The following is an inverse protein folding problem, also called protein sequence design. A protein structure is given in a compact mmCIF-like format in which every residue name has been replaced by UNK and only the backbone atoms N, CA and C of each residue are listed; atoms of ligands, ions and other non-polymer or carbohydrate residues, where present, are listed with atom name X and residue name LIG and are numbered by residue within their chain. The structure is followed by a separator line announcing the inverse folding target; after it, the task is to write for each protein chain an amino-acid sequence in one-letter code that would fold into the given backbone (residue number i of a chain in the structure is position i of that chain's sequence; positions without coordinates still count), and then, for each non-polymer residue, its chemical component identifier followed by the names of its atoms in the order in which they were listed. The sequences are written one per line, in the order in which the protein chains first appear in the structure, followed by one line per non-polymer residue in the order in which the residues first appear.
data_IF_018501411795
#
_entry.id   IF_018501411795
#
_cell.length_a   1.000
_cell.length_b   1.000
_cell.length_c   1.000
_cell.angle_alpha   90.00
_cell.angle_beta   90.00
_cell.angle_gamma   90.00
#
_symmetry.space_group_name_H-M   'P 1'
#
loop_
_entity.id
_entity.type
_entity.pdbx_description
1 polymer ?
#
# COMPACT_ATOMS: atom_id res chain seq x y z
N UNK A 1 -1.70 -9.49 15.09
CA UNK A 1 -0.79 -10.37 14.39
C UNK A 1 -1.15 -11.79 13.69
N UNK A 2 -0.38 -12.21 13.15
CA UNK A 2 -0.80 -13.53 12.40
C UNK A 2 -1.46 -14.73 12.86
N UNK A 3 -2.90 -15.16 12.45
CA UNK A 3 -2.98 -16.53 12.66
C UNK A 3 -3.12 -17.15 11.79
N UNK A 4 -2.32 -17.96 11.72
CA UNK A 4 -1.56 -19.16 10.61
C UNK A 4 -2.65 -20.43 10.86
N UNK A 5 -3.67 -20.47 9.55
CA UNK A 5 -4.88 -21.50 9.07
C UNK A 5 -3.63 -22.41 8.08
N UNK A 6 -3.65 -23.34 8.27
CA UNK A 6 -3.23 -24.82 7.21
C UNK A 6 -4.16 -25.82 7.02
N UNK A 7 -5.15 -26.04 6.32
CA UNK A 7 -5.94 -26.99 5.63
C UNK A 7 -5.16 -28.26 5.08
N UNK A 8 -5.23 -29.23 5.70
CA UNK A 8 -4.43 -30.61 5.45
C UNK A 8 -4.79 -31.23 4.34
N UNK A 9 -3.91 -32.06 3.01
CA UNK A 9 -5.15 -33.00 2.09
C UNK A 9 -5.98 -34.06 3.12
N UNK A 10 -5.38 -33.73 4.71
CA UNK A 10 -5.85 -35.08 5.31
C UNK A 10 -7.76 -34.44 5.76
N UNK A 11 -7.85 -33.26 5.36
CA UNK A 11 -9.12 -32.22 5.83
C UNK A 11 -8.84 -32.00 7.65
N UNK A 12 -7.14 -32.26 7.97
CA UNK A 12 -6.87 -31.94 9.05
C UNK A 12 -6.84 -30.25 9.11
N UNK A 13 -7.44 -29.28 9.53
CA UNK A 13 -7.18 -28.37 10.29
C UNK A 13 -6.06 -27.89 11.86
N UNK A 14 -4.99 -27.30 10.75
CA UNK A 14 -3.73 -26.53 11.71
C UNK A 14 -3.81 -25.21 12.18
N UNK A 15 -4.00 -24.99 13.15
CA UNK A 15 -3.79 -23.70 13.69
C UNK A 15 -2.65 -22.99 14.27
N UNK A 16 -1.69 -22.04 13.64
CA UNK A 16 -0.56 -22.31 14.61
C UNK A 16 0.53 -22.90 14.50
N UNK A 17 0.44 -24.45 13.51
CA UNK A 17 1.00 -25.42 13.17
C UNK A 17 0.20 -27.06 14.45
N UNK A 18 -0.54 -26.09 15.55
CA UNK A 18 -1.55 -27.28 16.27
C UNK A 18 -2.46 -27.96 15.57
N UNK A 19 -2.89 -28.98 15.17
CA UNK A 19 -4.03 -29.67 14.75
C UNK A 19 -5.06 -29.16 15.82
N UNK A 20 -6.55 -28.40 15.58
CA UNK A 20 -7.48 -28.14 15.72
C UNK A 20 -8.69 -28.66 14.77
N UNK A 21 -9.77 -28.85 15.90
CA UNK A 21 -10.96 -28.85 15.33
C UNK A 21 -11.82 -27.12 14.89
N UNK A 22 -13.45 -27.62 14.37
CA UNK A 22 -13.69 -25.92 13.84
C UNK A 22 -14.06 -25.04 14.88
N UNK A 23 -14.51 -25.40 16.32
CA UNK A 23 -15.12 -24.74 17.34
C UNK A 23 -13.79 -24.45 18.14
N UNK A 24 -12.60 -25.35 18.45
CA UNK A 24 -11.56 -24.44 18.70
C UNK A 24 -11.10 -23.24 17.50
N UNK A 25 -11.18 -23.55 16.47
CA UNK A 25 -10.37 -22.31 15.47
C UNK A 25 -11.76 -21.13 15.73
N UNK A 26 -13.22 -21.36 15.47
CA UNK A 26 -13.98 -20.68 15.69
C UNK A 26 -13.36 -19.47 17.24
N UNK A 27 -13.32 -20.05 18.43
CA UNK A 27 -12.69 -19.30 19.51
C UNK A 27 -11.71 -18.39 19.23
N UNK A 28 -10.72 -18.72 18.81
CA UNK A 28 -9.63 -18.17 18.00
C UNK A 28 -9.71 -16.90 17.57
N UNK A 29 -10.42 -16.95 16.20
CA UNK A 29 -10.71 -16.31 15.15
C UNK A 29 -12.00 -14.95 15.98
N UNK A 30 -13.12 -15.47 17.30
CA UNK A 30 -13.93 -15.01 17.90
C UNK A 30 -13.01 -13.79 18.92
N UNK A 31 -12.05 -13.99 19.03
CA UNK A 31 -11.28 -12.97 19.58
C UNK A 31 -10.34 -12.16 19.15
N UNK A 32 -10.14 -12.30 17.98
CA UNK A 32 -9.17 -11.32 16.84
C UNK A 32 -9.85 -10.12 16.69
N UNK A 33 -9.26 -9.38 16.30
CA UNK A 33 -9.57 -7.59 16.49
C UNK A 33 -8.88 -7.78 15.01
N UNK A 34 -9.98 -7.23 14.06
CA UNK A 34 -9.49 -7.12 12.41
C UNK A 34 -9.32 -5.60 12.55
N UNK A 35 -8.22 -5.05 13.04
CA UNK A 35 -7.49 -3.94 13.23
C UNK A 35 -5.91 -4.55 13.50
N UNK A 36 -5.84 -5.36 13.89
CA UNK A 36 -4.44 -5.72 14.62
C UNK A 36 -4.01 -7.05 13.61
N UNK A 37 -5.00 -7.96 13.45
CA UNK A 37 -5.38 -9.44 13.06
C UNK A 37 -5.29 -10.03 11.73
N UNK A 38 -4.49 -10.82 11.13
CA UNK A 38 -4.56 -10.97 9.65
C UNK A 38 -4.27 -12.32 9.81
N UNK A 39 -5.25 -13.23 9.10
CA UNK A 39 -4.88 -14.94 8.66
C UNK A 39 -4.70 -15.29 7.39
N UNK A 40 -3.37 -15.80 7.63
CA UNK A 40 -2.78 -16.60 7.11
C UNK A 40 -2.99 -17.64 6.45
N UNK A 41 -3.65 -18.15 5.45
CA UNK A 41 -4.27 -19.29 4.71
C UNK A 41 -3.71 -19.73 3.30
N UNK A 42 -3.31 -21.29 4.08
CA UNK A 42 -2.24 -22.22 3.28
C UNK A 42 -3.52 -23.41 3.31
N UNK A 43 -3.73 -23.88 2.11
CA UNK A 43 -4.59 -25.55 1.80
C UNK A 43 -4.00 -26.32 0.66
N UNK A 44 -3.12 -27.54 1.59
CA UNK A 44 -2.37 -28.23 0.82
C UNK A 44 -2.71 -28.72 -0.94
N UNK A 45 -4.42 -29.46 -0.80
CA UNK A 45 -4.99 -29.95 -2.09
C UNK A 45 -5.66 -28.53 -2.75
N UNK A 46 -4.54 -28.68 -3.87
CA UNK A 46 -5.66 -27.06 -4.40
C UNK A 46 -6.50 -28.00 -6.04
N UNK A 47 -6.56 -29.37 -5.90
CA UNK A 47 -7.57 -30.24 -6.80
C UNK A 47 -8.83 -30.89 -6.11
N UNK A 48 -8.68 -31.04 -4.45
CA UNK A 48 -10.66 -30.81 -3.89
C UNK A 48 -11.18 -29.35 -3.86
N UNK A 49 -11.76 -29.58 -5.30
CA UNK A 49 -12.47 -28.07 -5.19
C UNK A 49 -13.65 -27.51 -4.08
N UNK A 50 -13.88 -28.92 -3.47
CA UNK A 50 -14.77 -28.68 -1.81
C UNK A 50 -14.37 -29.25 -0.93
N UNK A 51 -13.65 -29.01 -0.38
CA UNK A 51 -13.61 -29.38 1.43
C UNK A 51 -14.63 -28.49 2.43
N UNK A 52 -15.58 -29.66 2.94
CA UNK A 52 -16.54 -28.29 4.13
C UNK A 52 -15.84 -27.75 4.89
N UNK A 53 -14.45 -28.29 5.40
CA UNK A 53 -13.76 -27.41 6.10
C UNK A 53 -13.69 -26.21 5.59
N UNK A 54 -12.76 -25.93 4.60
CA UNK A 54 -12.35 -24.91 3.76
C UNK A 54 -13.41 -24.04 3.65
N UNK A 55 -14.81 -24.49 3.14
CA UNK A 55 -15.57 -23.25 3.10
C UNK A 55 -15.84 -22.89 4.21
N UNK A 56 -16.07 -23.70 5.55
CA UNK A 56 -16.73 -23.08 7.30
C UNK A 56 -15.36 -22.25 7.35
N UNK A 57 -14.05 -22.65 7.28
CA UNK A 57 -13.01 -21.40 7.46
C UNK A 57 -13.05 -20.13 7.11
N UNK A 58 -13.28 -20.07 5.51
CA UNK A 58 -13.65 -18.73 5.18
C UNK A 58 -14.83 -18.50 5.27
N UNK A 59 -15.60 -18.64 5.73
CA UNK A 59 -16.91 -18.55 5.99
C UNK A 59 -16.57 -17.98 7.81
N UNK A 60 -16.13 -18.05 8.40
CA UNK A 60 -15.83 -18.04 9.75
C UNK A 60 -15.01 -16.55 9.70
N UNK A 61 -13.79 -16.32 8.71
CA UNK A 61 -12.61 -15.39 8.59
C UNK A 61 -14.09 -14.16 8.20
N UNK A 62 -14.41 -14.72 7.02
CA UNK A 62 -15.20 -13.38 6.49
C UNK A 62 -16.61 -13.00 7.24
N UNK A 63 -16.75 -13.77 8.44
CA UNK A 63 -18.07 -13.57 9.19
C UNK A 63 -17.16 -12.40 10.11
N UNK A 64 -15.96 -12.39 10.36
CA UNK A 64 -15.61 -11.44 11.17
C UNK A 64 -14.92 -10.34 10.90
N UNK A 65 -14.85 -10.26 9.27
CA UNK A 65 -14.43 -9.34 8.69
C UNK A 65 -12.61 -9.25 8.64
N UNK A 66 -12.25 -10.78 9.19
CA UNK A 66 -10.56 -10.42 9.28
C UNK A 66 -9.56 -10.27 8.07
N UNK A 67 -8.97 -9.29 7.63
CA UNK A 67 -8.37 -9.30 6.63
C UNK A 67 -7.55 -11.08 6.72
N UNK A 68 -7.25 -11.40 5.52
CA UNK A 68 -7.09 -12.79 5.00
C UNK A 68 -5.76 -12.88 3.73
N UNK A 69 -4.77 -13.55 3.86
CA UNK A 69 -3.58 -13.53 2.66
C UNK A 69 -3.68 -14.92 2.72
N UNK A 70 -3.69 -15.37 1.16
CA UNK A 70 -3.77 -16.79 0.74
C UNK A 70 -2.24 -16.99 0.25
N UNK A 71 -1.22 -18.28 0.70
CA UNK A 71 -0.20 -18.60 0.87
C UNK A 71 -0.48 -20.13 -0.55
N UNK A 72 0.52 -20.53 -0.98
CA UNK A 72 0.88 -21.80 -1.62
C UNK A 72 1.77 -22.48 -0.74
N UNK A 73 2.56 -22.02 0.03
CA UNK A 73 3.50 -22.70 0.57
C UNK A 73 3.05 -23.18 2.32
N UNK A 74 3.35 -24.22 2.68
CA UNK A 74 2.77 -24.46 4.01
C UNK A 74 3.70 -23.71 5.04
N UNK A 75 4.99 -23.10 5.26
CA UNK A 75 5.63 -22.34 5.59
C UNK A 75 5.46 -21.18 5.66
N UNK A 76 4.40 -20.77 4.94
CA UNK A 76 3.78 -19.19 4.66
C UNK A 76 4.52 -18.24 4.13
N UNK A 77 6.08 -18.79 3.69
CA UNK A 77 6.84 -17.70 2.66
C UNK A 77 6.51 -17.12 1.92
N UNK A 78 5.10 -16.91 1.58
CA UNK A 78 4.58 -16.43 0.07
C UNK A 78 3.18 -15.92 0.57
N UNK A 79 2.53 -15.16 -0.37
CA UNK A 79 1.67 -14.72 -0.52
C UNK A 79 0.42 -14.94 -2.07
N UNK A 80 -0.37 -15.08 -2.12
CA UNK A 80 -1.46 -15.18 -3.49
C UNK A 80 -2.08 -13.84 -3.81
N UNK A 81 -1.60 -13.08 -4.75
CA UNK A 81 -2.26 -11.80 -5.18
C UNK A 81 -3.39 -11.89 -5.38
N UNK A 82 -4.41 -11.40 -5.83
CA UNK A 82 -5.76 -11.26 -6.61
C UNK A 82 -5.87 -11.68 -8.31
N UNK A 83 -5.28 -12.21 -8.71
CA UNK A 83 -4.87 -12.73 -9.88
C UNK A 83 -3.79 -13.73 -9.92
N UNK A 84 -4.08 -14.38 -8.76
CA UNK A 84 -3.40 -15.81 -8.14
C UNK A 84 -2.04 -16.35 -8.85
N UNK A 85 -0.99 -14.78 -8.37
CA UNK A 85 0.34 -15.40 -8.83
C UNK A 85 0.55 -15.63 -7.09
N UNK A 86 1.61 -16.08 -6.92
CA UNK A 86 2.72 -16.42 -5.78
C UNK A 86 3.90 -15.65 -5.52
N UNK A 87 3.39 -14.55 -4.56
CA UNK A 87 5.03 -13.96 -4.11
C UNK A 87 5.94 -13.86 -3.03
N UNK A 88 6.59 -14.02 -3.36
CA UNK A 88 7.89 -14.01 -1.65
C UNK A 88 7.35 -13.20 -0.87
N UNK A 89 6.92 -13.34 0.63
CA UNK A 89 7.11 -13.02 1.45
C UNK A 89 8.14 -12.22 2.18
N UNK A 90 8.83 -11.38 1.40
CA UNK A 90 10.36 -11.38 1.47
C UNK A 90 10.16 -10.67 3.28
N UNK A 91 10.52 -10.84 4.01
CA UNK A 91 11.88 -10.31 5.04
C UNK A 91 10.98 -8.77 5.59
N UNK A 92 10.24 -8.03 5.41
CA UNK A 92 9.66 -7.26 6.52
C UNK A 92 9.47 -8.30 7.70
N UNK A 93 9.57 -7.47 8.70
CA UNK A 93 9.34 -8.23 10.35
C UNK A 93 7.78 -8.43 10.31
N UNK A 94 7.21 -10.17 10.32
CA UNK A 94 6.16 -10.12 10.50
C UNK A 94 5.48 -9.33 11.65
N UNK A 95 6.07 -8.48 12.42
CA UNK A 95 5.68 -7.84 13.91
C UNK A 95 5.87 -6.15 13.46
N UNK A 96 6.23 -5.62 12.00
CA UNK A 96 6.17 -4.57 11.78
C UNK A 96 5.00 -3.82 10.66
N UNK A 97 4.04 -3.58 11.27
CA UNK A 97 3.21 -3.18 10.21
C UNK A 97 3.29 -1.90 9.16
N UNK A 98 4.69 -1.63 9.52
CA UNK A 98 4.78 -0.31 8.25
C UNK A 98 6.20 -1.16 7.22
N UNK A 99 6.18 -1.95 7.53
CA UNK A 99 6.99 -2.84 6.40
C UNK A 99 6.43 -2.96 4.72
N UNK A 100 7.27 -2.76 3.84
CA UNK A 100 6.45 -1.63 2.51
C UNK A 100 6.29 -3.15 2.06
N UNK A 101 4.52 -3.49 1.61
CA UNK A 101 4.55 -4.98 0.80
C UNK A 101 3.32 -4.45 0.14
N UNK A 102 3.10 -4.87 -1.03
CA UNK A 102 1.42 -4.53 -1.94
C UNK A 102 0.67 -5.18 -1.39
N UNK A 103 -0.25 -4.34 -0.82
CA UNK A 103 -1.20 -4.26 -0.54
C UNK A 103 -2.13 -5.15 -1.48
N UNK A 104 -3.45 -5.80 -1.21
CA UNK A 104 -4.50 -6.35 -1.87
C UNK A 104 -5.62 -5.11 -1.48
N UNK A 105 -5.93 -4.31 -2.66
CA UNK A 105 -6.43 -3.54 -3.03
C UNK A 105 -8.24 -3.59 -3.53
N UNK A 106 -9.39 -2.75 -2.94
CA UNK A 106 -10.49 -3.10 -3.27
C UNK A 106 -10.70 -2.27 -4.99
N UNK A 107 -11.20 -3.40 -6.08
CA UNK A 107 -11.64 -3.38 -7.39
C UNK A 107 -12.72 -2.57 -7.48
N UNK A 108 -13.42 -2.71 -6.36
CA UNK A 108 -15.00 -2.01 -6.50
C UNK A 108 -15.83 -1.06 -6.88
N UNK A 109 -14.05 0.62 -6.83
CA UNK A 109 -14.42 1.67 -7.69
C UNK A 109 -13.36 1.75 -8.97
N UNK A 110 -13.80 2.34 -9.79
CA UNK A 110 -13.03 2.73 -11.20
C UNK A 110 -11.42 3.40 -10.41
N UNK A 111 -10.38 2.75 -10.49
CA UNK A 111 -9.34 3.19 -10.54
C UNK A 111 -9.03 4.66 -11.57
N UNK A 112 -9.62 5.03 -12.37
CA UNK A 112 -9.61 6.12 -13.43
C UNK A 112 -10.21 6.97 -12.76
N UNK A 113 -11.45 6.72 -12.15
CA UNK A 113 -12.05 7.60 -11.24
C UNK A 113 -11.98 8.56 -9.80
N UNK A 114 -11.30 7.09 -9.56
CA UNK A 114 -10.30 7.89 -8.12
C UNK A 114 -9.15 8.55 -8.35
N UNK A 115 -8.34 8.19 -9.32
CA UNK A 115 -7.04 9.45 -9.53
C UNK A 115 -7.98 10.02 -10.07
N UNK A 116 -8.75 10.51 -10.71
CA UNK A 116 -9.36 11.81 -11.14
C UNK A 116 -9.84 12.61 -10.11
N UNK A 117 -10.73 12.22 -9.50
CA UNK A 117 -11.62 12.66 -7.63
C UNK A 117 -10.04 12.60 -7.28
N UNK A 118 -9.16 11.95 -6.49
CA UNK A 118 -7.82 12.63 -6.13
C UNK A 118 -7.34 14.02 -6.60
N UNK A 119 -6.57 13.63 -7.58
CA UNK A 119 -6.36 15.41 -9.01
C UNK A 119 -7.22 16.47 -8.32
N UNK A 120 -8.14 15.86 -8.57
CA UNK A 120 -9.59 17.53 -8.45
C UNK A 120 -9.22 17.96 -6.59
N UNK A 121 -9.23 17.36 -5.53
CA UNK A 121 -9.29 17.13 -3.85
C UNK A 121 -8.35 18.30 -3.65
N UNK A 122 -7.24 18.76 -4.72
CA UNK A 122 -6.48 19.59 -4.37
C UNK A 122 -7.48 21.33 -4.53
N UNK A 123 -8.50 21.20 -4.98
CA UNK A 123 -9.39 22.65 -5.40
C UNK A 123 -10.06 22.95 -4.16
N UNK A 124 -9.90 21.76 -2.97
CA UNK A 124 -10.64 21.74 -2.07
C UNK A 124 -9.59 22.04 -0.73
N UNK A 125 -8.12 21.60 -0.72
CA UNK A 125 -7.43 22.38 0.16
C UNK A 125 -7.30 23.92 0.21
N UNK A 126 -6.69 24.11 1.05
CA UNK A 126 -6.47 25.54 1.68
C UNK A 126 -5.37 25.75 0.55
N UNK A 127 -5.44 27.02 -0.48
CA UNK A 127 -4.32 27.85 -1.59
C UNK A 127 -4.21 26.63 -2.48
N UNK A 128 -4.80 25.83 -2.75
CA UNK A 128 -4.73 24.25 -3.51
C UNK A 128 -3.39 23.41 -3.21
N UNK A 129 -2.80 23.78 -1.85
CA UNK A 129 -1.44 23.24 -1.38
C UNK A 129 -2.00 21.97 -0.43
N UNK A 130 -0.99 20.73 -0.77
CA UNK A 130 -0.83 19.63 0.25
C UNK A 130 -0.46 18.69 -0.50
N UNK A 131 -0.94 17.38 -0.05
CA UNK A 131 -0.53 15.70 -0.31
C UNK A 131 -1.74 15.24 -0.27
N UNK A 132 -2.23 14.34 -1.10
CA UNK A 132 -3.57 13.46 -1.20
C UNK A 132 -2.93 11.92 -0.82
N UNK A 133 -3.48 11.29 -0.17
CA UNK A 133 -3.15 9.89 0.04
C UNK A 133 -4.00 8.91 -0.78
N UNK A 134 -4.04 7.90 -1.60
CA UNK A 134 -4.98 7.35 -2.08
C UNK A 134 -4.94 6.00 -1.39
N UNK A 135 -5.67 5.58 -0.48
CA UNK A 135 -5.65 4.13 0.01
C UNK A 135 -6.46 3.11 -1.00
N UNK A 136 -5.68 1.90 0.24
CA UNK A 136 -5.89 0.44 -0.37
C UNK A 136 -7.15 0.01 -0.91
N UNK A 137 -8.03 0.57 0.08
CA UNK A 137 -10.00 0.72 -0.54
C UNK A 137 -10.19 1.92 -1.33
N UNK A 138 -9.40 2.35 -2.09
CA UNK A 138 -9.07 3.64 -2.68
C UNK A 138 -10.12 4.84 -2.10
N UNK A 139 -10.05 5.14 -0.94
CA UNK A 139 -10.23 5.79 0.26
C UNK A 139 -9.66 7.08 -0.49
N UNK A 140 -9.96 8.57 -0.99
CA UNK A 140 -8.98 10.15 -0.68
C UNK A 140 -9.01 10.46 0.51
N UNK A 141 -8.14 10.47 0.40
CA UNK A 141 -7.67 11.71 1.97
C UNK A 141 -6.55 12.51 1.18
N UNK A 142 -7.13 13.98 1.63
CA UNK A 142 -6.65 15.19 1.25
C UNK A 142 -5.95 16.39 2.21
N UNK A 143 -4.72 16.07 2.58
CA UNK A 143 -3.93 16.70 3.77
C UNK A 143 -3.51 17.95 3.99
N UNK A 144 -3.76 19.12 4.46
CA UNK A 144 -3.17 19.92 4.38
C UNK A 144 -1.50 20.60 4.22
N UNK A 145 -1.17 21.67 3.87
CA UNK A 145 0.04 21.94 4.08
C UNK A 145 0.09 23.02 5.48
N UNK A 146 0.85 23.44 6.47
CA UNK A 146 0.97 24.69 7.01
C UNK A 146 0.67 25.55 6.13
N UNK A 147 0.19 26.67 6.58
CA UNK A 147 0.23 28.08 5.86
C UNK A 147 1.38 28.84 5.55
N UNK A 148 1.52 29.28 4.32
CA UNK A 148 2.78 30.28 4.32
C UNK A 148 3.39 31.07 5.72
N UNK A 149 4.32 31.01 5.93
CA UNK A 149 4.94 32.22 6.57
C UNK A 149 6.31 32.44 6.09
N UNK A 150 6.59 33.85 6.62
CA UNK A 150 8.37 34.15 6.37
C UNK A 150 9.10 32.93 6.61
N UNK A 151 9.23 32.75 7.91
CA UNK A 151 10.10 31.46 8.75
C UNK A 151 10.11 30.45 8.47
N UNK A 152 8.64 29.91 7.63
CA UNK A 152 9.21 28.30 6.99
C UNK A 152 9.41 28.60 5.96
N UNK A 153 9.09 29.69 5.25
CA UNK A 153 9.90 29.71 3.21
C UNK A 153 11.31 30.02 3.51
N UNK A 154 12.14 30.71 4.52
CA UNK A 154 13.25 30.59 5.09
C UNK A 154 13.77 29.59 5.44
N UNK A 155 13.37 28.42 5.99
CA UNK A 155 13.62 27.03 6.63
C UNK A 155 13.19 26.11 5.13
N UNK A 156 12.49 26.38 4.45
CA UNK A 156 11.95 25.00 3.05
C UNK A 156 13.43 25.19 2.74
N UNK A 157 13.44 23.61 2.06
CA UNK A 157 15.14 22.64 1.54
C UNK A 157 14.42 23.17 0.06
N UNK A 158 14.93 23.95 -0.62
CA UNK A 158 15.23 24.33 -2.11
C UNK A 158 15.31 22.78 -2.88
N UNK A 159 14.88 22.11 -3.76
CA UNK A 159 15.01 21.25 -4.28
C UNK A 159 15.56 21.42 -5.75
N UNK A 160 16.90 21.60 -5.99
CA UNK A 160 17.16 21.46 -7.37
C UNK A 160 16.40 21.21 -8.61
N UNK A 161 16.65 21.56 -9.36
CA UNK A 161 15.32 21.19 -10.63
C UNK A 161 14.07 21.51 -10.75
N UNK A 162 13.68 21.44 -9.02
CA UNK A 162 12.09 21.55 -8.74
C UNK A 162 11.49 23.04 -8.60
N UNK A 163 12.05 24.03 -9.21
CA UNK A 163 11.83 25.31 -9.06
C UNK A 163 10.58 25.78 -8.92
N UNK A 164 9.64 25.01 -10.30
CA UNK A 164 8.41 25.36 -10.54
C UNK A 164 7.31 24.26 -9.98
N UNK A 165 6.34 24.81 -9.34
CA UNK A 165 5.18 23.82 -9.02
C UNK A 165 4.94 22.43 -9.76
N UNK A 166 4.74 21.50 -9.87
CA UNK A 166 4.74 20.68 -10.61
C UNK A 166 3.48 19.20 -10.22
N UNK A 167 3.23 17.69 -11.26
CA UNK A 167 2.20 17.08 -10.66
C UNK A 167 2.73 16.33 -10.42
N UNK A 168 3.02 15.17 -9.48
CA UNK A 168 4.01 13.98 -8.71
C UNK A 168 3.08 13.12 -8.56
N UNK A 169 3.19 11.68 -8.64
CA UNK A 169 2.69 10.45 -8.27
C UNK A 169 3.76 9.85 -7.45
N UNK A 170 3.19 9.35 -6.18
CA UNK A 170 4.18 8.27 -5.00
C UNK A 170 4.01 7.17 -5.28
N UNK A 171 4.83 6.45 -5.52
CA UNK A 171 4.34 5.00 -4.85
C UNK A 171 5.15 4.50 -3.48
N UNK A 172 4.21 4.48 -2.58
CA UNK A 172 4.90 3.98 -1.20
C UNK A 172 3.89 3.24 -0.68
N UNK A 173 4.31 2.76 0.92
CA UNK A 173 3.52 1.89 1.58
C UNK A 173 1.89 3.24 2.07
N UNK A 174 1.15 2.98 1.23
CA UNK A 174 -0.43 3.35 2.12
C UNK A 174 -0.88 2.23 2.42
N UNK A 175 -0.72 1.05 2.48
CA UNK A 175 -1.29 0.04 3.20
C UNK A 175 -1.46 0.02 4.70
N UNK A 176 -0.52 0.66 5.56
CA UNK A 176 -0.78 1.18 6.69
C UNK A 176 -1.05 2.04 7.01
N UNK A 177 -1.71 2.96 6.47
CA UNK A 177 -2.88 4.29 6.70
C UNK A 177 -3.98 4.36 6.48
N UNK A 178 -4.65 4.86 7.49
CA UNK A 178 -5.76 4.58 7.94
C UNK A 178 -6.75 5.41 7.08
N UNK A 179 -7.94 4.72 6.37
CA UNK A 179 -9.07 5.44 5.54
C UNK A 179 -9.64 6.71 6.31
N UNK A 180 -9.16 7.02 7.40
CA UNK A 180 -9.82 8.55 7.73
C UNK A 180 -8.29 9.37 7.81
N UNK A 181 -8.81 10.74 7.50
CA UNK A 181 -7.75 11.93 7.58
C UNK A 181 -7.10 11.94 9.29
N UNK A 182 -5.36 11.77 8.71
CA UNK A 182 -4.48 11.46 10.24
C UNK A 182 -4.89 12.70 10.92
N UNK A 183 -5.16 12.15 12.41
CA UNK A 183 -4.99 13.02 13.53
C UNK A 183 -3.33 12.96 13.73
N UNK A 184 -2.55 14.14 14.78
CA UNK A 184 -1.35 14.60 14.90
C UNK A 184 -0.60 12.97 15.45
N UNK A 185 -1.41 12.51 16.08
CA UNK A 185 -0.60 10.77 16.46
C UNK A 185 -0.24 9.96 14.93
N UNK A 186 -1.60 10.09 14.18
CA UNK A 186 -1.52 8.99 13.19
C UNK A 186 -0.21 9.91 11.87
N UNK A 187 -0.11 11.07 12.07
CA UNK A 187 0.79 11.15 11.09
C UNK A 187 2.41 10.71 11.66
N UNK A 188 2.62 10.45 12.94
CA UNK A 188 3.59 9.25 13.17
C UNK A 188 4.08 8.29 12.49
N UNK A 189 2.63 7.57 12.45
CA UNK A 189 2.41 6.37 12.06
C UNK A 189 2.80 6.45 10.38
N UNK A 190 2.05 7.18 9.79
CA UNK A 190 2.55 7.77 7.94
C UNK A 190 4.04 8.06 7.92
N UNK A 191 4.74 8.58 8.62
CA UNK A 191 6.25 8.79 8.46
C UNK A 191 6.69 7.60 9.20
N UNK A 192 5.83 6.31 9.78
CA UNK A 192 7.03 5.36 9.53
C UNK A 192 6.70 3.95 8.58
N UNK A 193 5.61 4.20 8.16
CA UNK A 193 5.01 3.51 6.52
C UNK A 193 6.08 4.53 5.13
N UNK A 194 5.89 5.43 5.51
CA UNK A 194 6.83 6.32 4.12
C UNK A 194 7.92 7.53 5.08
N UNK A 195 9.30 6.96 5.05
CA UNK A 195 10.17 7.36 5.90
C UNK A 195 10.35 9.00 5.20
N UNK A 196 10.05 9.01 3.94
CA UNK A 196 10.40 10.29 3.29
C UNK A 196 9.31 11.22 3.34
N UNK A 197 8.28 11.37 4.27
CA UNK A 197 6.90 11.94 4.23
C UNK A 197 6.87 13.34 4.60
N UNK A 198 7.91 13.70 5.47
CA UNK A 198 8.94 14.93 5.72
C UNK A 198 9.14 15.62 4.21
N UNK A 199 9.60 15.23 3.70
CA UNK A 199 10.29 15.54 2.01
C UNK A 199 8.97 16.00 1.63
N UNK A 200 7.98 14.69 1.13
CA UNK A 200 6.84 14.71 0.25
C UNK A 200 6.18 16.28 0.89
N UNK A 201 5.81 16.60 2.10
CA UNK A 201 5.18 17.71 2.97
C UNK A 201 5.84 18.78 2.60
N UNK A 202 6.80 18.81 2.77
CA UNK A 202 7.63 19.91 1.95
C UNK A 202 7.00 20.44 0.79
N UNK A 203 7.49 19.59 -0.13
CA UNK A 203 7.25 19.77 -1.75
C UNK A 203 6.01 20.04 -1.77
N UNK A 204 5.24 19.74 -1.18
CA UNK A 204 3.18 19.67 -0.94
C UNK A 204 3.12 21.96 -0.66
N UNK A 205 4.04 21.74 0.27
CA UNK A 205 4.58 23.20 1.05
C UNK A 205 4.94 24.09 -0.07
N UNK A 206 5.65 23.52 -0.78
CA UNK A 206 6.38 24.46 -1.88
C UNK A 206 5.33 24.96 -3.37
N UNK A 207 4.32 24.12 -2.88
CA UNK A 207 3.30 24.48 -3.94
C UNK A 207 3.52 23.07 -5.13
N UNK A 208 4.04 21.91 -5.29
CA UNK A 208 3.49 21.15 -5.79
C UNK A 208 2.29 19.88 -5.69
N UNK A 209 1.68 19.77 -6.38
CA UNK A 209 0.39 18.29 -6.26
C UNK A 209 0.90 16.63 -6.39
N UNK A 210 0.72 16.73 -5.04
CA UNK A 210 1.40 15.45 -4.81
C UNK A 210 0.49 14.28 -4.43
N UNK A 211 -0.03 13.29 -5.11
CA UNK A 211 -0.69 12.30 -4.64
C UNK A 211 0.05 11.06 -4.37
N UNK A 212 -0.42 10.44 -3.23
CA UNK A 212 0.40 9.05 -3.04
C UNK A 212 -0.57 7.94 -3.12
N UNK A 213 0.04 6.46 -3.89
CA UNK A 213 -0.07 5.25 -3.78
C UNK A 213 0.66 4.10 -3.44
N UNK A 214 -0.07 3.19 -3.40
CA UNK A 214 1.12 1.91 -3.47
C UNK A 214 1.62 1.05 -4.89
N UNK A 215 1.00 1.83 -5.63
CA UNK A 215 1.90 1.12 -7.15
C UNK A 215 1.39 0.00 -7.83
N UNK A 216 -0.09 -0.74 -7.13
CA UNK A 216 -0.92 -1.82 -7.93
C UNK A 216 -0.86 -1.95 -8.95
N UNK A 217 -0.73 -2.66 -9.85
CA UNK A 217 -0.86 -3.13 -11.36
C UNK A 217 -1.77 -2.49 -11.67
N UNK A 218 -3.38 -2.72 -11.18
CA UNK A 218 -4.16 -2.37 -11.79
C UNK A 218 -4.83 -0.95 -11.69
N UNK A 219 -3.93 -0.33 -11.09
CA UNK A 219 -4.32 1.35 -10.24
C UNK A 219 -2.80 1.77 -11.05
N UNK A 220 -1.41 1.34 -11.56
CA UNK A 220 -0.64 2.27 -11.62
C UNK A 220 -0.61 3.33 -13.19
N UNK A 221 -1.27 2.59 -13.79
CA UNK A 221 -1.29 3.62 -14.83
C UNK A 221 -2.77 5.04 -14.81
N UNK A 222 -3.80 4.80 -14.36
CA UNK A 222 -4.32 5.82 -13.62
C UNK A 222 -3.62 6.38 -12.86
N UNK A 223 -2.92 5.84 -11.98
CA UNK A 223 -2.12 6.50 -10.76
C UNK A 223 -1.28 7.88 -11.54
N UNK A 224 -0.35 7.13 -12.21
CA UNK A 224 0.56 7.90 -12.71
C UNK A 224 0.39 9.08 -13.65
N UNK A 225 -1.09 8.81 -14.42
CA UNK A 225 -1.73 9.90 -15.68
C UNK A 225 -1.68 11.06 -14.89
N UNK A 226 -1.11 12.42 -15.85
CA UNK A 226 -1.09 13.67 -15.89
C UNK A 226 0.00 14.07 -14.48
N UNK A 227 0.92 12.91 -14.15
CA UNK A 227 2.17 13.12 -13.03
C UNK A 227 2.87 13.61 -14.57
N UNK A 228 3.94 14.62 -14.28
CA UNK A 228 5.62 14.90 -14.48
C UNK A 228 6.11 14.01 -14.06
N UNK A 229 6.41 13.99 -12.59
CA UNK A 229 7.34 13.12 -11.93
C UNK A 229 6.67 11.92 -11.26
N UNK A 230 7.26 11.01 -11.33
CA UNK A 230 6.64 9.51 -10.41
C UNK A 230 8.25 9.33 -9.34
N UNK A 231 7.67 9.51 -8.37
CA UNK A 231 8.91 8.96 -6.93
C UNK A 231 8.34 7.94 -6.71
N UNK A 232 9.41 6.87 -6.50
CA UNK A 232 9.26 5.50 -6.23
C UNK A 232 10.20 5.06 -4.73
N UNK A 233 9.34 4.57 -4.04
CA UNK A 233 9.99 4.52 -2.67
C UNK A 233 10.40 2.87 -2.70
N UNK A 234 11.72 3.09 -2.80
CA UNK A 234 12.82 2.10 -2.98
C UNK A 234 12.31 0.88 -2.00
N UNK A 235 11.99 0.71 -1.01
CA UNK A 235 11.13 -0.49 -0.37
C UNK A 235 9.62 -1.02 -1.14
N UNK A 236 9.22 -0.43 -2.08
CA UNK A 236 7.75 -1.06 -3.07
C UNK A 236 8.59 -1.53 -3.97
N UNK A 237 9.95 -1.61 -4.43
CA UNK A 237 10.72 -1.76 -5.83
C UNK A 237 10.25 -3.44 -5.76
N UNK A 238 10.61 -4.36 -5.02
CA UNK A 238 10.74 -5.54 -5.02
C UNK A 238 9.11 -6.46 -5.16
N UNK A 239 8.15 -5.24 -4.89
CA UNK A 239 6.63 -5.83 -5.35
C UNK A 239 6.32 -5.05 -6.79
N UNK A 240 6.69 -4.43 -7.19
CA UNK A 240 6.20 -3.85 -8.60
C UNK A 240 6.06 -4.98 -9.78
N UNK A 241 5.08 -5.08 -10.53
CA UNK A 241 5.01 -5.66 -11.08
C UNK A 241 6.43 -5.47 -12.27
N UNK A 242 6.78 -6.62 -12.95
CA UNK A 242 8.03 -6.66 -14.60
C UNK A 242 7.24 -5.28 -15.34
N UNK A 243 7.95 -4.94 -15.84
CA UNK A 243 7.87 -3.63 -16.95
C UNK A 243 6.79 -2.14 -16.40
N UNK A 244 7.27 -2.18 -15.37
CA UNK A 244 5.99 -1.27 -14.01
C UNK A 244 6.55 0.41 -14.91
N UNK A 245 7.48 0.00 -15.04
CA UNK A 245 8.41 1.50 -15.47
C UNK A 245 8.01 2.30 -16.59
N UNK A 246 7.84 0.78 -18.20
CA UNK A 246 7.41 1.34 -19.31
C UNK A 246 6.15 1.61 -19.55
N UNK A 247 5.18 0.86 -18.52
CA UNK A 247 3.52 1.26 -17.72
C UNK A 247 3.54 2.45 -17.62
N UNK A 248 4.67 3.15 -16.74
CA UNK A 248 3.96 4.52 -15.76
C UNK A 248 4.57 5.77 -17.31
N UNK A 249 6.23 4.97 -18.02
CA UNK A 249 6.15 6.43 -18.51
C UNK A 249 5.50 6.33 -19.76
N UNK A 250 4.70 5.73 -20.43
CA UNK A 250 3.75 5.25 -21.15
C UNK A 250 2.64 6.08 -21.01
N UNK A 251 2.08 6.43 -19.34
CA UNK A 251 1.01 6.81 -18.94
C UNK A 251 1.33 8.30 -18.61
N UNK A 252 2.49 8.75 -18.20
CA UNK A 252 2.49 10.08 -17.87
C UNK A 252 2.90 11.13 -18.77
N UNK A 253 2.63 12.36 -18.37
CA UNK A 253 2.32 13.38 -19.05
C UNK A 253 4.03 13.78 -19.29
N UNK A 254 4.60 14.59 -20.67
CA UNK A 254 5.75 14.83 -20.98
C UNK A 254 5.72 16.52 -20.33
N UNK A 255 7.06 16.71 -19.83
CA UNK A 255 8.67 15.81 -19.74
C UNK A 255 7.78 15.04 -18.14
N UNK A 256 8.24 13.78 -18.39
CA UNK A 256 8.42 12.92 -17.79
C UNK A 256 9.18 12.73 -17.08
N UNK A 257 9.61 12.29 -15.69
CA UNK A 257 10.16 12.11 -14.56
C UNK A 257 10.68 10.66 -13.69
N UNK A 258 11.07 9.74 -13.70
CA UNK A 258 11.17 8.65 -12.79
C UNK A 258 12.42 8.77 -11.77
N UNK A 259 12.13 8.46 -10.17
CA UNK A 259 13.26 8.68 -9.53
C UNK A 259 12.65 7.96 -8.37
N UNK A 260 14.06 7.33 -7.80
CA UNK A 260 13.90 6.80 -6.76
C UNK A 260 14.62 7.37 -5.48
N UNK A 261 13.57 7.45 -4.33
CA UNK A 261 13.99 7.20 -2.94
C UNK A 261 14.46 6.22 -2.33
N UNK A 262 15.85 6.03 -2.25
CA UNK A 262 16.20 4.58 -1.27
C UNK A 262 16.16 5.09 0.06
N UNK A 263 15.31 4.33 0.53
CA UNK A 263 15.30 4.61 2.06
C UNK A 263 16.30 4.42 3.03
N UNK A 264 17.18 3.65 2.69
CA UNK A 264 18.45 3.77 3.80
C UNK A 264 19.40 4.78 3.79
N UNK A 265 20.12 5.00 2.51
CA UNK A 265 20.39 6.45 1.80
C UNK A 265 19.92 7.86 2.25
N UNK A 266 18.29 7.54 2.50
CA UNK A 266 17.96 8.88 2.18
C UNK A 266 18.23 10.34 1.19
N UNK A 267 18.19 8.94 0.02
CA UNK A 267 19.20 9.50 -1.27
C UNK A 267 17.84 9.56 -2.29
N UNK A 268 17.74 10.50 -3.40
CA UNK A 268 17.52 10.46 -4.53
C UNK A 268 17.98 9.55 -5.59
N UNK A 269 17.87 8.51 -5.82
CA UNK A 269 18.70 7.73 -7.15
C UNK A 269 17.55 8.55 -8.28
N UNK A 270 18.43 9.01 -8.89
CA UNK A 270 18.19 9.29 -10.80
C UNK A 270 18.37 7.67 -11.54
N UNK A 271 16.98 7.72 -11.70
CA UNK A 271 17.21 6.36 -12.61
C UNK A 271 17.65 6.80 -14.14
N UNK A 272 18.80 7.31 -14.45
CA UNK A 272 18.87 7.17 -15.37
C UNK A 272 19.11 6.35 -16.48
N UNK A 273 18.32 6.74 -17.96
CA UNK A 273 17.66 5.89 -18.78
C UNK A 273 18.36 5.07 -18.78
N UNK A 274 17.79 3.58 -18.56
CA UNK A 274 18.30 2.07 -19.17
C UNK A 274 16.91 1.67 -19.78
#
# INVERSE_FOLDING_TARGET
MDIKIALLASDTILLDGQAVDLEQLNGRLSKADSSQDQVLYYKQDLQRRCSAHSENILRAVIARRLPISFSTRPDFSDYVDQFGHSHPRTGGSLNDPFAPFMPDINLGRNPEEVFAEARSTFSKLPEGRGVVLVGVDRTIIGMPVPGRSRELDARMPRLPGLGKPCRMAIIANTGAIPSVPPKAQDLRDVTKAIPFFGLIMALGYAGHRIWVFEGHPSSLEAGVRSAHILLVDSGMLPFLREGWRAAAQTAMDAPRTILVHNREQYALLSTASA
#
